data_IF_255858251091
#
_entry.id   IF_255858251091
#
_cell.length_a   1.000
_cell.length_b   1.000
_cell.length_c   1.000
_cell.angle_alpha   90.00
_cell.angle_beta   90.00
_cell.angle_gamma   90.00
#
_symmetry.space_group_name_H-M   'P 1'
#
loop_
_entity.id
_entity.type
_entity.pdbx_description
1 polymer ?
#
# COMPACT_ATOMS: atom_id res chain seq x y z
N UNK A 1 -9.02 -6.15 7.46
CA UNK A 1 -7.45 -5.96 7.00
C UNK A 1 -7.40 -6.68 5.61
N UNK A 2 -7.83 -6.24 4.88
CA UNK A 2 -8.47 -5.93 3.22
C UNK A 2 -6.85 -5.69 2.63
N UNK A 3 -6.49 -4.57 2.98
CA UNK A 3 -5.16 -3.92 2.32
C UNK A 3 -4.29 -4.33 2.30
N UNK A 4 -4.14 -5.17 3.41
CA UNK A 4 -2.60 -5.99 3.71
C UNK A 4 -2.92 -7.25 2.22
N UNK A 5 -3.97 -8.07 2.38
CA UNK A 5 -4.25 -8.53 1.14
C UNK A 5 -3.90 -8.28 -0.36
N UNK A 6 -4.71 -7.04 -0.60
CA UNK A 6 -4.75 -6.47 -1.83
C UNK A 6 -3.64 -5.78 -1.97
N UNK A 7 -2.88 -5.05 -0.97
CA UNK A 7 -1.12 -4.56 -0.67
C UNK A 7 -0.36 -5.84 -1.50
N UNK A 8 -0.69 -7.67 -0.85
CA UNK A 8 0.30 -8.26 -1.59
C UNK A 8 0.14 -8.68 -2.60
N UNK A 9 -1.12 -8.72 -3.15
CA UNK A 9 -1.72 -9.15 -4.56
C UNK A 9 -1.32 -8.37 -5.35
N UNK A 10 -1.35 -7.14 -5.00
CA UNK A 10 -0.60 -5.99 -5.92
C UNK A 10 1.15 -6.00 -5.71
N UNK A 11 1.69 -6.40 -5.02
CA UNK A 11 2.67 -6.44 -4.63
C UNK A 11 3.47 -4.92 -4.21
N UNK A 12 2.68 -4.32 -3.59
CA UNK A 12 2.88 -2.65 -2.42
C UNK A 12 3.53 -3.62 -1.33
N UNK A 13 3.25 -4.84 -0.83
CA UNK A 13 3.69 -5.36 0.56
C UNK A 13 4.06 -6.41 0.54
N UNK A 14 5.32 -6.70 0.60
CA UNK A 14 6.16 -7.94 0.08
C UNK A 14 6.24 -9.06 1.52
N UNK A 15 6.11 -9.94 1.16
CA UNK A 15 5.63 -11.52 2.48
C UNK A 15 6.72 -12.16 2.58
N UNK A 16 8.27 -11.64 3.42
CA UNK A 16 8.69 -12.70 3.88
C UNK A 16 8.26 -13.72 4.50
N UNK A 17 7.93 -14.91 3.81
CA UNK A 17 7.00 -16.26 4.84
C UNK A 17 5.75 -15.55 6.02
N UNK A 18 6.51 -15.99 6.92
CA UNK A 18 5.28 -15.03 7.92
C UNK A 18 5.16 -13.75 8.00
N UNK A 19 6.04 -13.15 7.56
CA UNK A 19 6.75 -11.80 8.25
C UNK A 19 6.30 -10.87 6.46
N UNK A 20 5.24 -9.05 7.29
CA UNK A 20 4.55 -8.72 6.03
C UNK A 20 5.82 -7.33 6.36
N UNK A 21 6.02 -6.93 4.74
CA UNK A 21 7.10 -5.25 4.93
C UNK A 21 7.06 -4.46 3.52
N UNK A 22 6.69 -3.43 4.03
CA UNK A 22 6.08 -2.62 2.95
C UNK A 22 7.03 -1.46 2.91
N UNK A 23 8.08 -0.90 1.47
CA UNK A 23 8.66 -0.64 1.28
C UNK A 23 10.04 -0.15 1.87
N UNK A 24 10.66 -2.05 2.18
CA UNK A 24 11.61 -2.52 3.31
C UNK A 24 11.47 -2.08 4.45
N UNK A 25 10.27 -1.33 5.01
CA UNK A 25 9.81 -1.25 6.65
C UNK A 25 8.86 -2.27 6.99
N UNK A 26 9.51 -3.25 8.21
CA UNK A 26 8.80 -4.04 8.63
C UNK A 26 7.43 -3.76 9.12
N UNK A 27 5.99 -3.94 8.84
CA UNK A 27 4.68 -3.51 9.13
C UNK A 27 4.78 -4.74 10.55
N UNK A 28 4.57 -6.02 10.51
CA UNK A 28 4.33 -6.71 11.16
C UNK A 28 4.23 -8.46 10.84
N UNK A 29 4.43 -9.45 11.86
CA UNK A 29 4.30 -11.18 11.66
C UNK A 29 2.60 -11.04 11.66
N UNK A 30 2.26 -11.46 10.33
CA UNK A 30 0.84 -11.73 10.31
C UNK A 30 -0.25 -10.97 10.00
N UNK A 31 -1.02 -11.01 9.18
CA UNK A 31 -2.03 -10.42 8.48
C UNK A 31 -2.80 -9.58 9.97
N UNK A 32 -2.56 -10.03 10.68
CA UNK A 32 -3.20 -9.14 12.20
C UNK A 32 -2.01 -8.43 12.62
N UNK A 33 -1.06 -8.24 12.84
CA UNK A 33 -0.45 -7.47 13.68
C UNK A 33 -0.13 -6.33 12.47
N UNK A 34 0.18 -6.77 11.29
CA UNK A 34 0.47 -6.00 10.44
C UNK A 34 -1.26 -4.78 10.17
N UNK A 35 -2.22 -5.29 10.25
CA UNK A 35 -3.53 -4.56 10.52
C UNK A 35 -3.22 -3.51 11.54
N UNK A 36 -2.64 -3.84 12.94
CA UNK A 36 -2.31 -2.93 14.06
C UNK A 36 -1.03 -1.57 13.30
N UNK A 37 0.05 -2.28 12.93
CA UNK A 37 0.66 -1.13 12.16
C UNK A 37 0.09 -0.08 11.41
N UNK A 38 -0.74 -0.32 10.73
CA UNK A 38 -1.52 -0.12 9.61
C UNK A 38 -2.28 0.98 10.65
N UNK A 39 -3.10 1.03 11.27
CA UNK A 39 -3.76 1.34 12.63
C UNK A 39 -3.36 2.82 12.90
N UNK A 40 -1.61 2.53 13.36
CA UNK A 40 -1.08 3.25 14.40
C UNK A 40 -0.01 4.59 13.53
N UNK A 41 -0.20 3.43 12.18
CA UNK A 41 0.69 4.35 11.22
C UNK A 41 -0.55 4.89 10.46
N UNK A 42 -1.29 5.84 10.32
CA UNK A 42 -2.29 5.97 9.34
C UNK A 42 -1.72 6.95 7.94
N UNK A 43 -0.20 7.13 7.86
CA UNK A 43 0.15 7.71 6.84
C UNK A 43 0.71 6.54 5.92
N UNK A 44 1.25 5.55 6.15
CA UNK A 44 1.59 4.44 5.99
C UNK A 44 0.36 3.83 5.19
N UNK A 45 -0.56 3.81 5.84
CA UNK A 45 -2.20 2.89 5.68
C UNK A 45 -2.51 4.06 3.89
N UNK A 46 -2.56 4.95 4.25
CA UNK A 46 -2.71 5.91 3.12
C UNK A 46 -2.28 5.84 1.73
N UNK A 47 -0.84 5.65 1.98
CA UNK A 47 0.06 5.59 1.24
C UNK A 47 -0.19 4.03 0.00
N UNK A 48 -0.76 3.39 1.15
CA UNK A 48 -1.00 1.56 0.34
C UNK A 48 -2.50 1.73 0.23
N UNK A 49 -3.21 2.60 0.04
CA UNK A 49 -4.26 2.71 0.11
C UNK A 49 -4.65 3.54 -1.47
N UNK A 50 -3.37 4.63 -1.29
CA UNK A 50 -3.71 5.31 -2.67
C UNK A 50 -3.36 4.18 -4.01
N UNK A 51 -1.88 4.00 -3.77
CA UNK A 51 -0.85 3.50 -4.73
C UNK A 51 -2.20 1.83 -5.25
N UNK A 52 -3.11 1.19 -3.93
CA UNK A 52 -4.38 0.22 -4.25
C UNK A 52 -5.10 0.77 -5.47
N UNK A 53 -5.32 1.88 -5.17
CA UNK A 53 -6.63 2.39 -5.49
C UNK A 53 -6.14 2.77 -7.19
N UNK A 54 -4.86 3.42 -7.23
CA UNK A 54 -3.85 4.02 -8.27
C UNK A 54 -3.97 3.11 -9.20
N UNK A 55 -3.57 1.42 -8.90
CA UNK A 55 -3.32 0.59 -9.59
C UNK A 55 -4.46 -0.53 -10.07
N UNK A 56 -5.60 -0.49 -9.08
CA UNK A 56 -7.10 -0.66 -9.65
C UNK A 56 -7.76 0.31 -10.55
N UNK A 57 -7.41 1.76 -10.42
CA UNK A 57 -7.71 2.86 -11.64
C UNK A 57 -7.06 2.78 -12.81
N UNK A 58 -5.54 2.65 -12.84
CA UNK A 58 -4.75 2.13 -13.57
C UNK A 58 -5.08 0.74 -14.63
N UNK A 59 -6.22 0.33 -14.29
CA UNK A 59 -6.45 -1.14 -15.27
C UNK A 59 -7.21 -0.40 -15.95
N UNK A 60 -8.25 0.57 -15.46
CA UNK A 60 -9.44 1.26 -16.31
C UNK A 60 -8.58 2.79 -17.04
N UNK A 61 -7.14 3.23 -16.51
CA UNK A 61 -6.75 4.60 -16.62
C UNK A 61 -5.55 4.62 -17.25
N UNK A 62 -5.16 3.51 -18.31
CA UNK A 62 -4.25 3.66 -18.91
C UNK A 62 -4.55 4.54 -20.28
N UNK A 63 -5.60 5.02 -19.67
CA UNK A 63 -6.08 6.41 -20.78
C UNK A 63 -6.42 7.84 -20.53
N UNK A 64 -5.64 8.25 -19.21
CA UNK A 64 -5.89 9.24 -18.79
C UNK A 64 -4.99 9.39 -17.72
N UNK A 65 -3.71 10.24 -18.18
CA UNK A 65 -3.02 11.48 -17.16
C UNK A 65 -2.28 11.26 -16.07
N UNK A 66 -1.08 12.44 -16.11
CA UNK A 66 -0.32 12.02 -14.92
C UNK A 66 -0.36 12.80 -13.36
N UNK A 67 -0.47 11.91 -12.41
CA UNK A 67 -0.07 12.45 -11.63
C UNK A 67 0.78 14.01 -10.79
N UNK A 68 0.42 15.14 -11.00
CA UNK A 68 0.72 16.14 -10.26
C UNK A 68 1.55 16.09 -9.29
N UNK A 69 3.08 16.47 -9.51
CA UNK A 69 3.78 16.48 -8.39
C UNK A 69 3.79 18.33 -8.05
N UNK A 70 2.54 19.02 -7.45
CA UNK A 70 2.35 20.36 -7.02
C UNK A 70 3.51 20.95 -6.58
N UNK A 71 4.26 21.26 -6.45
CA UNK A 71 4.90 23.01 -5.51
C UNK A 71 4.94 23.04 -4.77
N UNK A 72 5.94 23.44 -3.74
CA UNK A 72 6.60 24.78 -3.80
C UNK A 72 7.61 24.33 -2.54
N UNK A 73 8.36 25.53 -2.44
CA UNK A 73 8.65 26.76 -2.96
C UNK A 73 10.10 27.20 -3.56
#
# INVERSE_FOLDING_TARGET
>A
GEIIEIGAQLKFIEKAGAWYSYNGEKIGQGKDNAREFLKENPKIAQEIEDKIRANSSALSEAMTAPQETDETE
#
